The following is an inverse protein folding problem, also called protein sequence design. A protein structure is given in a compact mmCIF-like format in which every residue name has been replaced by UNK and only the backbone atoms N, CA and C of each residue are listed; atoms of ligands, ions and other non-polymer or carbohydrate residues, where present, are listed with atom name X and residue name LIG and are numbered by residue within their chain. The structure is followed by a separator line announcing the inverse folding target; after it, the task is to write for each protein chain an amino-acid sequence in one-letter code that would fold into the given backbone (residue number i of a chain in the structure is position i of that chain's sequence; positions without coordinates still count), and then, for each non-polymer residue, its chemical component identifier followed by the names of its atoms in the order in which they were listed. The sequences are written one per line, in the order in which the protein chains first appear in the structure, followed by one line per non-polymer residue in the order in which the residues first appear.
data_IF_975946554896
#
_entry.id   IF_975946554896
#
_cell.length_a   1.000
_cell.length_b   1.000
_cell.length_c   1.000
_cell.angle_alpha   90.00
_cell.angle_beta   90.00
_cell.angle_gamma   90.00
#
_symmetry.space_group_name_H-M   'P 1'
#
loop_
_entity.id
_entity.type
_entity.pdbx_description
1 polymer ?
#
# COMPACT_ATOMS: atom_id res chain seq x y z
N UNK A 1 -27.50 -55.99 -33.15
CA UNK A 1 -26.87 -54.88 -34.28
C UNK A 1 -26.64 -53.26 -33.60
N UNK A 2 -25.67 -53.12 -33.46
CA UNK A 2 -24.68 -53.07 -34.07
C UNK A 2 -23.52 -52.05 -33.19
N UNK A 3 -22.73 -52.48 -32.22
CA UNK A 3 -21.62 -51.38 -31.87
C UNK A 3 -20.89 -50.99 -32.90
N UNK A 4 -20.73 -49.91 -32.87
CA UNK A 4 -19.70 -48.45 -33.69
C UNK A 4 -18.76 -47.84 -32.50
N UNK A 5 -17.32 -48.35 -32.75
CA UNK A 5 -16.36 -48.66 -32.14
C UNK A 5 -15.62 -46.87 -32.14
N UNK A 6 -14.61 -46.91 -30.58
CA UNK A 6 -13.84 -45.78 -30.55
C UNK A 6 -12.84 -45.28 -31.42
N UNK A 7 -12.85 -45.77 -32.68
CA UNK A 7 -11.82 -45.54 -33.70
C UNK A 7 -12.66 -43.74 -34.80
N UNK A 8 -13.58 -43.42 -34.83
CA UNK A 8 -14.00 -42.07 -35.45
C UNK A 8 -14.08 -41.01 -34.46
N UNK A 9 -12.95 -40.80 -33.34
CA UNK A 9 -13.08 -39.21 -32.87
C UNK A 9 -11.81 -38.89 -32.72
N UNK A 10 -10.93 -39.22 -33.66
CA UNK A 10 -9.18 -39.19 -33.63
C UNK A 10 -8.83 -38.56 -35.17
N UNK A 11 -9.75 -38.31 -36.07
CA UNK A 11 -9.77 -37.63 -37.49
C UNK A 11 -9.64 -36.07 -37.79
N UNK A 12 -10.25 -35.35 -36.58
CA UNK A 12 -10.07 -33.84 -36.58
C UNK A 12 -9.14 -32.74 -35.78
N UNK A 13 -8.03 -33.43 -35.56
CA UNK A 13 -7.08 -32.22 -35.37
C UNK A 13 -5.15 -33.08 -35.96
N UNK A 14 -5.28 -32.55 -37.03
CA UNK A 14 -4.23 -31.72 -38.36
C UNK A 14 -3.76 -30.74 -38.22
N UNK A 15 -2.84 -29.95 -37.39
CA UNK A 15 -2.42 -28.85 -37.53
C UNK A 15 -1.70 -28.50 -38.97
N UNK A 16 -1.74 -27.51 -39.71
CA UNK A 16 -1.21 -27.39 -40.98
C UNK A 16 0.63 -27.16 -40.40
N UNK A 17 1.23 -27.48 -40.99
CA UNK A 17 3.18 -27.06 -40.61
C UNK A 17 3.33 -25.65 -41.80
N UNK A 18 3.73 -24.96 -40.81
CA UNK A 18 4.68 -23.75 -41.08
C UNK A 18 5.61 -23.84 -42.05
N UNK A 19 6.13 -22.90 -42.88
CA UNK A 19 6.94 -23.12 -43.44
C UNK A 19 8.30 -22.95 -43.49
N UNK A 20 9.60 -23.69 -43.38
CA UNK A 20 10.54 -23.24 -42.81
C UNK A 20 11.38 -21.96 -43.72
N UNK A 21 11.74 -21.19 -43.24
CA UNK A 21 12.32 -19.95 -43.77
C UNK A 21 13.78 -20.32 -43.45
N UNK A 22 14.52 -20.73 -44.61
CA UNK A 22 15.98 -20.64 -44.97
C UNK A 22 16.39 -19.35 -45.00
N UNK A 23 16.89 -18.79 -44.17
CA UNK A 23 17.84 -18.17 -44.32
C UNK A 23 19.59 -18.20 -45.34
N UNK A 24 19.32 -17.46 -46.10
CA UNK A 24 20.39 -17.88 -46.96
C UNK A 24 21.98 -17.27 -46.61
N UNK A 25 22.74 -18.20 -46.51
CA UNK A 25 24.27 -17.60 -45.77
C UNK A 25 24.77 -17.16 -47.38
N UNK A 26 24.92 -15.65 -47.16
CA UNK A 26 25.81 -14.81 -47.79
C UNK A 26 27.10 -15.23 -47.90
N UNK A 27 27.97 -16.19 -48.81
CA UNK A 27 29.49 -15.87 -49.27
C UNK A 27 29.58 -14.34 -49.71
N UNK A 28 30.83 -14.02 -49.13
CA UNK A 28 31.46 -12.73 -49.74
C UNK A 28 32.53 -13.72 -50.31
N UNK A 29 33.34 -12.82 -50.84
CA UNK A 29 34.71 -13.61 -51.85
C UNK A 29 36.40 -13.36 -51.00
N UNK A 30 37.13 -14.10 -50.74
CA UNK A 30 38.46 -14.25 -50.92
C UNK A 30 39.11 -12.48 -50.91
N UNK A 31 40.16 -12.25 -49.82
CA UNK A 31 41.11 -11.33 -50.18
C UNK A 31 42.05 -11.68 -49.00
N UNK A 32 43.21 -12.16 -48.84
CA UNK A 32 44.49 -12.19 -48.25
C UNK A 32 44.81 -10.46 -47.75
N UNK A 33 45.16 -10.38 -46.37
CA UNK A 33 46.09 -10.06 -45.72
C UNK A 33 46.47 -10.39 -44.54
N UNK A 34 47.95 -10.41 -44.26
CA UNK A 34 48.69 -10.88 -43.17
C UNK A 34 49.16 -9.64 -42.39
N UNK A 35 48.77 -9.47 -41.21
CA UNK A 35 49.33 -8.69 -40.40
C UNK A 35 48.94 -8.75 -38.33
N UNK A 36 50.37 -9.08 -38.38
CA UNK A 36 49.84 -8.96 -36.83
C UNK A 36 49.94 -8.15 -36.10
N UNK A 37 48.40 -8.61 -35.28
CA UNK A 37 48.14 -7.99 -34.08
C UNK A 37 47.92 -8.24 -32.28
N UNK A 38 48.75 -7.85 -31.49
CA UNK A 38 49.05 -8.02 -29.87
C UNK A 38 47.40 -8.94 -29.65
N UNK A 39 47.72 -9.96 -29.27
CA UNK A 39 46.59 -10.63 -28.27
C UNK A 39 45.96 -9.74 -26.94
N UNK A 40 45.76 -8.96 -26.51
CA UNK A 40 45.03 -8.63 -25.35
C UNK A 40 43.54 -9.18 -24.88
N UNK A 41 43.61 -9.82 -23.70
CA UNK A 41 42.45 -10.88 -23.05
C UNK A 41 41.23 -10.10 -23.17
N UNK A 42 40.17 -10.66 -23.94
CA UNK A 42 38.55 -10.04 -24.09
C UNK A 42 38.41 -10.78 -22.77
N UNK A 43 38.38 -9.82 -22.00
CA UNK A 43 37.57 -10.50 -20.64
C UNK A 43 36.16 -10.56 -20.73
N UNK A 44 35.63 -11.93 -20.90
CA UNK A 44 34.49 -12.54 -20.40
C UNK A 44 33.57 -11.77 -19.98
N UNK A 45 32.61 -10.46 -19.89
CA UNK A 45 32.25 -10.14 -18.83
C UNK A 45 30.92 -11.03 -19.12
N UNK A 46 31.04 -12.06 -18.43
CA UNK A 46 29.98 -13.31 -18.23
C UNK A 46 28.83 -11.91 -17.31
N UNK A 47 27.79 -11.77 -18.51
CA UNK A 47 26.28 -11.49 -18.23
C UNK A 47 25.70 -12.60 -17.34
N UNK A 48 25.95 -12.52 -16.08
CA UNK A 48 25.12 -13.01 -14.85
C UNK A 48 23.92 -13.00 -15.41
N UNK A 49 22.58 -13.74 -16.41
CA UNK A 49 21.46 -13.81 -16.10
C UNK A 49 20.85 -13.74 -14.40
N UNK A 50 20.85 -12.72 -13.76
CA UNK A 50 20.14 -12.94 -12.59
C UNK A 50 19.26 -13.55 -12.79
N UNK A 51 19.26 -14.81 -12.37
CA UNK A 51 17.91 -15.40 -11.98
C UNK A 51 16.72 -15.09 -11.52
N UNK A 52 16.11 -14.39 -11.95
CA UNK A 52 14.87 -13.49 -11.67
C UNK A 52 13.85 -14.60 -10.32
N UNK A 53 14.09 -15.62 -10.36
CA UNK A 53 13.38 -16.94 -9.41
C UNK A 53 13.96 -16.76 -8.29
N UNK A 54 14.94 -16.67 -7.97
CA UNK A 54 15.82 -17.18 -6.96
C UNK A 54 15.53 -15.81 -6.12
N UNK A 55 15.68 -15.10 -6.51
CA UNK A 55 15.34 -13.63 -5.77
C UNK A 55 13.96 -13.70 -5.01
N UNK A 56 13.18 -14.02 -5.54
CA UNK A 56 11.67 -13.85 -5.44
C UNK A 56 11.64 -15.43 -4.48
N UNK A 57 11.61 -16.38 -4.62
CA UNK A 57 11.53 -17.33 -3.53
C UNK A 57 12.56 -16.87 -2.24
N UNK A 58 13.66 -16.23 -2.21
CA UNK A 58 14.53 -15.69 -1.26
C UNK A 58 13.49 -14.47 -0.80
N UNK A 59 12.73 -13.57 -1.27
CA UNK A 59 12.03 -12.52 -0.71
C UNK A 59 10.63 -13.29 0.27
N UNK A 60 10.56 -14.42 -0.48
CA UNK A 60 9.19 -14.87 0.08
C UNK A 60 9.30 -15.66 1.34
N UNK A 61 10.96 -16.15 0.87
CA UNK A 61 11.14 -16.83 2.97
C UNK A 61 11.60 -15.46 3.66
N UNK A 62 12.29 -14.64 2.98
CA UNK A 62 12.48 -13.67 4.75
C UNK A 62 11.21 -13.17 4.77
N UNK A 63 10.10 -12.75 3.84
CA UNK A 63 8.87 -12.35 4.25
C UNK A 63 7.80 -13.10 5.24
N UNK A 64 7.47 -14.57 5.46
CA UNK A 64 7.54 -15.45 6.14
C UNK A 64 8.41 -15.59 7.59
N UNK A 65 9.71 -15.30 7.23
CA UNK A 65 9.81 -15.72 8.59
C UNK A 65 10.46 -14.34 9.29
N UNK A 66 9.30 -13.54 8.97
CA UNK A 66 9.44 -12.60 9.55
C UNK A 66 7.98 -11.74 10.29
N UNK A 67 7.39 -12.55 9.91
CA UNK A 67 5.99 -12.39 10.21
C UNK A 67 5.73 -13.70 11.71
N UNK A 68 4.68 -12.90 12.32
CA UNK A 68 4.49 -14.04 13.61
C UNK A 68 3.05 -14.02 13.55
N UNK A 69 2.28 -14.79 13.64
CA UNK A 69 0.75 -15.12 13.61
C UNK A 69 0.32 -15.95 14.36
N UNK A 70 -0.86 -15.86 15.08
CA UNK A 70 -1.59 -16.63 16.43
C UNK A 70 -2.65 -16.25 16.64
N UNK A 71 -3.76 -17.57 16.75
CA UNK A 71 -5.17 -17.76 16.47
C UNK A 71 -5.04 -17.45 18.32
N UNK A 72 -5.35 -15.94 18.17
CA UNK A 72 -5.48 -15.81 19.86
C UNK A 72 -7.08 -15.55 20.77
N UNK A 73 -8.01 -15.43 19.71
CA UNK A 73 -9.59 -14.97 20.05
C UNK A 73 -10.28 -15.77 19.65
N UNK A 74 -11.28 -16.40 20.73
CA UNK A 74 -11.78 -17.61 20.51
C UNK A 74 -13.42 -16.88 19.61
N UNK A 75 -14.12 -17.33 18.93
CA UNK A 75 -15.18 -16.83 18.26
C UNK A 75 -16.43 -16.37 19.21
N UNK A 76 -16.50 -16.34 20.59
CA UNK A 76 -17.59 -15.67 21.26
C UNK A 76 -16.52 -14.34 21.81
N UNK A 77 -15.13 -14.02 21.46
CA UNK A 77 -14.55 -13.12 21.75
C UNK A 77 -14.51 -12.28 20.69
N UNK A 78 -14.26 -12.99 19.75
CA UNK A 78 -14.75 -11.40 18.41
C UNK A 78 -15.91 -11.28 18.21
N UNK A 79 -17.12 -12.20 18.83
CA UNK A 79 -18.38 -11.61 18.47
C UNK A 79 -18.54 -9.82 19.59
N UNK A 80 -18.37 -10.48 20.32
CA UNK A 80 -18.06 -9.21 21.44
C UNK A 80 -17.28 -8.12 21.45
N UNK A 81 -16.14 -8.39 20.74
CA UNK A 81 -15.36 -6.96 19.73
C UNK A 81 -15.86 -6.22 18.80
N UNK A 82 -16.64 -7.58 17.91
CA UNK A 82 -17.47 -6.91 17.11
C UNK A 82 -18.52 -6.20 17.44
N UNK A 83 -18.93 -6.40 18.37
CA UNK A 83 -20.27 -5.37 18.94
C UNK A 83 -19.97 -4.13 19.03
N UNK A 84 -18.29 -4.02 19.91
CA UNK A 84 -17.65 -2.76 19.75
C UNK A 84 -17.04 -2.50 18.99
N UNK A 85 -16.55 -3.03 17.65
CA UNK A 85 -16.20 -2.08 16.27
C UNK A 85 -17.67 -1.49 15.73
N UNK A 86 -18.89 -2.61 15.85
CA UNK A 86 -20.22 -1.76 15.21
C UNK A 86 -20.70 -0.39 16.17
N UNK A 87 -20.51 0.00 17.66
CA UNK A 87 -20.87 0.75 18.27
C UNK A 87 -19.95 2.00 17.93
N UNK A 88 -18.70 1.87 17.41
CA UNK A 88 -17.55 2.99 16.74
C UNK A 88 -18.41 3.21 15.63
N UNK A 89 -18.87 2.60 14.87
CA UNK A 89 -19.37 2.91 13.47
C UNK A 89 -20.70 3.99 13.66
N UNK A 90 -21.55 3.38 14.40
CA UNK A 90 -22.42 4.24 14.95
C UNK A 90 -22.35 5.12 15.40
N UNK A 91 -21.08 5.70 16.65
CA UNK A 91 -21.15 7.09 17.30
C UNK A 91 -20.11 7.96 15.79
N UNK A 92 -19.59 7.13 15.04
CA UNK A 92 -18.82 8.02 14.04
C UNK A 92 -19.70 8.48 13.41
N UNK A 93 -21.10 7.87 12.69
CA UNK A 93 -21.99 8.20 11.85
C UNK A 93 -23.02 9.25 12.45
N UNK A 94 -22.87 9.25 13.41
CA UNK A 94 -23.57 10.71 14.49
C UNK A 94 -22.73 11.88 14.62
N UNK A 95 -21.53 11.61 14.29
CA UNK A 95 -20.48 12.78 14.55
C UNK A 95 -19.84 12.88 15.80
N UNK A 96 -20.20 12.22 16.62
CA UNK A 96 -19.72 11.81 17.95
C UNK A 96 -18.06 11.73 18.39
N UNK A 97 -17.16 11.83 16.98
CA UNK A 97 -15.67 11.31 17.12
C UNK A 97 -15.07 12.71 16.97
N UNK A 98 -13.95 13.07 17.17
CA UNK A 98 -13.13 14.16 16.39
C UNK A 98 -13.08 14.18 14.68
N UNK A 99 -12.79 15.60 14.05
CA UNK A 99 -12.85 15.43 12.88
C UNK A 99 -11.72 14.96 12.00
N UNK A 100 -10.58 14.60 12.86
CA UNK A 100 -9.28 13.34 12.67
C UNK A 100 -9.26 12.12 13.12
N UNK A 101 -10.26 11.38 13.74
CA UNK A 101 -10.59 10.46 14.16
C UNK A 101 -11.02 9.78 13.46
N UNK A 102 -11.98 10.15 12.23
CA UNK A 102 -12.88 9.41 11.23
C UNK A 102 -12.15 9.70 10.05
N UNK A 103 -11.89 8.79 9.17
CA UNK A 103 -11.53 8.97 7.82
C UNK A 103 -12.61 7.76 7.06
N UNK A 104 -12.92 8.42 5.72
CA UNK A 104 -14.12 7.78 5.33
C UNK A 104 -13.81 7.84 3.63
N UNK A 105 -13.48 6.31 3.54
CA UNK A 105 -13.94 5.84 1.68
C UNK A 105 -14.51 5.23 1.32
N UNK A 106 -14.50 5.32 0.11
CA UNK A 106 -16.31 4.61 -0.29
C UNK A 106 -16.58 3.05 -0.16
N UNK A 107 -15.39 2.34 0.02
CA UNK A 107 -15.22 0.66 0.68
C UNK A 107 -14.74 0.68 2.00
N UNK A 108 -14.25 1.42 2.47
CA UNK A 108 -13.37 1.54 3.70
C UNK A 108 -13.40 2.96 4.67
N UNK A 109 -13.54 2.52 5.59
CA UNK A 109 -13.69 3.61 6.76
C UNK A 109 -12.58 3.43 7.58
N UNK A 110 -11.85 4.48 8.21
CA UNK A 110 -10.93 4.29 9.20
C UNK A 110 -11.02 4.78 10.57
N UNK A 111 -10.54 4.66 11.69
CA UNK A 111 -11.19 5.35 12.85
C UNK A 111 -9.71 5.27 13.56
N UNK A 112 -8.92 6.71 14.09
CA UNK A 112 -7.80 6.15 14.67
C UNK A 112 -7.95 7.29 16.11
N UNK A 113 -7.57 6.38 17.18
CA UNK A 113 -7.58 6.52 18.43
C UNK A 113 -5.99 6.39 18.98
N UNK A 114 -5.84 7.49 19.72
CA UNK A 114 -4.19 7.70 20.79
C UNK A 114 -3.75 8.26 19.86
N UNK A 115 -3.37 8.15 18.48
CA UNK A 115 -2.27 9.19 17.93
C UNK A 115 -2.99 8.47 16.35
N UNK A 116 -3.08 9.84 14.98
CA UNK A 116 -3.18 9.86 13.61
C UNK A 116 -2.59 10.63 13.39
N UNK A 117 -1.96 10.32 11.87
CA UNK A 117 -1.39 10.91 11.18
C UNK A 117 -1.88 11.50 9.74
N UNK A 118 -1.17 12.09 9.11
CA UNK A 118 -1.32 12.76 7.52
C UNK A 118 -0.86 11.32 6.36
N UNK A 119 -1.97 11.36 5.11
CA UNK A 119 -1.41 10.47 4.65
C UNK A 119 -0.61 11.42 3.24
N UNK A 120 0.54 10.83 2.59
CA UNK A 120 1.04 11.62 1.28
C UNK A 120 0.43 12.48 0.65
N UNK A 121 -1.28 11.84 0.48
CA UNK A 121 -2.32 12.78 0.09
C UNK A 121 -2.36 14.37 0.14
N UNK A 122 -2.65 14.78 2.05
CA UNK A 122 -3.20 15.83 2.24
C UNK A 122 -1.63 16.73 2.46
N UNK A 123 -0.79 16.22 2.06
CA UNK A 123 0.86 17.55 1.96
C UNK A 123 0.78 18.08 0.50
N UNK A 124 0.91 19.51 0.95
CA UNK A 124 1.80 20.05 -0.17
C UNK A 124 2.59 19.46 -1.11
N UNK A 125 3.54 18.84 -0.39
CA UNK A 125 4.80 18.07 -1.16
C UNK A 125 4.66 16.54 -0.89
N UNK A 126 4.34 15.77 -1.72
CA UNK A 126 3.63 14.65 -2.55
C UNK A 126 5.40 13.69 -2.28
N UNK A 127 5.19 12.15 -0.79
CA UNK A 127 6.29 11.74 -1.17
C UNK A 127 6.03 10.73 -0.14
N UNK A 128 6.87 9.28 -0.07
CA UNK A 128 7.30 8.81 1.10
C UNK A 128 7.61 9.26 2.18
N UNK A 129 7.29 9.13 3.13
CA UNK A 129 8.14 9.91 4.30
C UNK A 129 7.64 10.85 4.83
N UNK A 130 6.76 11.63 4.35
CA UNK A 130 6.30 12.94 4.67
C UNK A 130 5.37 12.72 5.93
N UNK A 131 4.86 11.28 6.05
CA UNK A 131 3.71 11.50 7.00
C UNK A 131 3.88 12.30 8.11
N UNK A 132 3.11 12.89 8.64
CA UNK A 132 3.29 13.50 10.42
C UNK A 132 2.09 13.28 11.23
N UNK A 133 2.36 13.27 12.74
CA UNK A 133 1.52 13.10 13.60
C UNK A 133 0.64 14.34 13.41
N UNK A 134 -0.59 14.35 13.78
CA UNK A 134 -1.39 15.07 13.91
C UNK A 134 -0.75 16.00 15.33
N UNK A 135 -0.69 17.31 15.48
CA UNK A 135 -1.10 17.34 16.73
C UNK A 135 -1.60 16.45 18.18
N UNK A 136 -0.88 16.26 19.26
CA UNK A 136 -1.94 16.23 20.25
C UNK A 136 -3.46 16.30 20.48
N UNK A 137 -4.28 15.76 21.14
CA UNK A 137 -5.55 15.95 20.66
C UNK A 137 -6.62 15.83 19.82
N UNK A 138 -5.79 16.03 18.30
CA UNK A 138 -6.79 16.04 17.49
C UNK A 138 -7.44 14.46 16.94
N UNK A 139 -7.15 13.67 17.68
CA UNK A 139 -7.89 12.20 17.46
C UNK A 139 -8.08 12.08 18.78
N UNK A 140 -9.68 11.33 19.24
CA UNK A 140 -10.23 10.34 20.16
C UNK A 140 -9.07 9.25 21.01
N UNK A 141 -9.18 9.54 22.07
CA UNK A 141 -8.40 8.76 23.41
C UNK A 141 -8.80 6.86 22.63
N UNK A 142 -7.43 6.46 22.76
CA UNK A 142 -7.98 4.75 22.36
C UNK A 142 -9.46 4.17 23.67
N UNK A 143 -10.34 3.81 23.33
CA UNK A 143 -11.05 3.09 23.74
C UNK A 143 -11.19 1.97 24.82
N UNK A 144 -11.52 2.18 26.21
CA UNK A 144 -11.17 1.49 27.10
C UNK A 144 -11.10 0.14 26.98
N UNK A 145 -12.59 -0.36 25.96
CA UNK A 145 -12.44 -1.74 25.54
C UNK A 145 -11.69 -2.27 24.77
N UNK A 146 -10.68 -1.49 23.97
CA UNK A 146 -9.47 -1.81 23.28
C UNK A 146 -8.37 -2.46 24.21
N UNK A 147 -8.30 -1.59 24.82
CA UNK A 147 -7.31 -2.16 26.25
C UNK A 147 -8.11 -3.31 27.23
N UNK A 148 -8.77 -3.52 27.27
CA UNK A 148 -9.07 -4.63 28.03
C UNK A 148 -9.55 -5.85 27.44
N UNK A 149 -10.13 -5.66 26.10
CA UNK A 149 -10.58 -6.85 25.20
C UNK A 149 -9.54 -7.50 24.28
N UNK A 150 -8.47 -5.99 24.15
CA UNK A 150 -7.66 -6.80 22.65
C UNK A 150 -6.15 -6.77 23.45
N UNK A 151 -5.89 -5.70 23.90
CA UNK A 151 -4.40 -5.36 23.79
C UNK A 151 -3.97 -6.36 25.32
N UNK A 152 -4.73 -6.08 26.60
CA UNK A 152 -4.38 -7.19 27.68
C UNK A 152 -4.50 -8.77 27.47
N UNK A 153 -5.07 -9.44 26.29
CA UNK A 153 -4.95 -10.55 25.89
C UNK A 153 -3.72 -10.71 24.96
N UNK A 154 -3.65 -9.67 23.99
CA UNK A 154 -1.55 -9.80 23.50
C UNK A 154 -0.33 -10.11 24.57
N UNK A 155 -0.73 -8.64 25.40
CA UNK A 155 0.29 -8.26 26.30
C UNK A 155 0.52 -9.66 27.18
N UNK A 156 -0.59 -10.37 27.97
CA UNK A 156 -0.73 -11.68 28.40
C UNK A 156 0.28 -12.52 27.57
N UNK A 157 0.04 -12.68 26.38
CA UNK A 157 0.18 -13.55 25.37
C UNK A 157 2.05 -14.09 25.40
N UNK A 158 2.54 -11.98 26.06
CA UNK A 158 3.92 -12.03 25.62
C UNK A 158 4.35 -11.56 24.20
N UNK A 159 3.23 -11.34 23.12
CA UNK A 159 3.27 -10.80 22.36
C UNK A 159 4.01 -9.40 22.09
N UNK A 160 4.09 -8.63 22.82
CA UNK A 160 4.24 -7.33 23.35
C UNK A 160 4.34 -6.91 24.54
N UNK A 161 5.50 -5.84 25.26
CA UNK A 161 5.58 -5.63 26.31
C UNK A 161 3.95 -4.57 27.04
N UNK A 162 3.93 -4.69 28.46
CA UNK A 162 2.69 -3.91 28.49
C UNK A 162 3.44 -2.36 28.34
N UNK A 163 2.42 -1.28 28.55
CA UNK A 163 2.63 -0.32 27.62
C UNK A 163 3.08 0.24 26.35
N UNK A 164 3.35 -1.05 26.05
CA UNK A 164 3.86 -0.77 24.16
C UNK A 164 3.01 0.22 23.28
N UNK A 165 1.81 -0.09 23.16
CA UNK A 165 0.36 0.59 22.00
C UNK A 165 -0.08 1.78 22.89
N UNK A 166 0.41 2.72 22.07
CA UNK A 166 -0.11 4.15 22.18
C UNK A 166 -0.61 4.41 20.98
N UNK A 167 -0.84 3.56 19.98
CA UNK A 167 -2.07 3.89 18.53
C UNK A 167 -2.65 2.59 18.17
N UNK A 168 -4.25 3.19 17.96
CA UNK A 168 -4.93 1.95 17.60
C UNK A 168 -5.99 2.68 16.54
N UNK A 169 -5.52 1.63 15.13
CA UNK A 169 -6.46 2.59 14.26
C UNK A 169 -7.36 0.84 13.83
N UNK A 170 -8.65 1.33 13.32
CA UNK A 170 -9.86 0.45 13.36
C UNK A 170 -10.22 0.70 11.82
N UNK A 171 -9.61 -0.54 10.84
CA UNK A 171 -10.05 -0.58 9.41
C UNK A 171 -11.00 -1.01 9.00
N UNK A 172 -12.55 -0.60 8.78
CA UNK A 172 -13.72 -1.38 8.60
C UNK A 172 -13.76 -1.23 6.62
N UNK A 173 -13.81 -2.85 6.51
CA UNK A 173 -14.21 -2.87 4.62
C UNK A 173 -15.23 -3.23 4.28
N UNK A 174 -15.91 -3.11 3.74
CA UNK A 174 -17.02 -3.39 2.78
C UNK A 174 -16.29 -3.99 1.64
N UNK A 175 -17.47 -5.61 1.47
CA UNK A 175 -17.18 -6.13 0.09
C UNK A 175 -16.27 -5.51 -1.01
N UNK A 176 -15.17 -5.93 -1.43
CA UNK A 176 -14.22 -5.32 -2.62
C UNK A 176 -13.74 -4.47 -2.33
N UNK A 177 -13.70 -4.00 -1.10
CA UNK A 177 -12.95 -3.17 -0.25
C UNK A 177 -11.29 -3.23 -0.19
N UNK A 178 -10.22 -2.18 -0.10
CA UNK A 178 -8.77 -3.18 -0.47
C UNK A 178 -8.32 -1.50 0.06
N UNK A 179 -6.70 -1.56 0.03
CA UNK A 179 -5.60 -1.24 0.67
C UNK A 179 -4.33 -0.96 -0.51
N UNK A 180 -4.33 -0.20 -0.95
CA UNK A 180 -3.00 0.01 -1.92
C UNK A 180 -1.70 -0.77 -1.23
N UNK A 181 -0.72 -1.09 -2.07
CA UNK A 181 0.68 -1.36 -1.23
C UNK A 181 1.40 -0.22 -0.75
N UNK A 182 1.76 -0.61 0.32
CA UNK A 182 2.49 0.53 1.43
C UNK A 182 3.28 -0.22 2.54
N UNK A 183 4.16 0.52 2.73
CA UNK A 183 5.02 0.13 4.20
C UNK A 183 4.41 1.22 5.10
N UNK A 184 4.33 0.89 6.23
CA UNK A 184 3.98 0.95 7.76
C UNK A 184 4.94 2.37 7.78
N UNK A 185 5.01 3.63 7.97
CA UNK A 185 5.72 4.49 7.81
C UNK A 185 7.28 4.27 9.01
N UNK A 186 8.39 3.80 8.78
CA UNK A 186 8.79 3.63 9.79
C UNK A 186 9.54 5.03 10.65
N UNK A 187 9.36 5.92 10.12
CA UNK A 187 9.53 7.33 10.69
C UNK A 187 8.82 7.64 11.94
N UNK A 188 7.50 6.58 11.73
CA UNK A 188 6.39 7.36 12.79
C UNK A 188 5.90 6.12 13.66
N UNK A 189 6.02 4.56 13.90
CA UNK A 189 5.82 3.88 13.98
C UNK A 189 7.11 2.96 14.18
N UNK A 190 6.75 2.55 15.82
CA UNK A 190 8.06 1.29 16.16
C UNK A 190 7.55 0.12 15.66
N UNK A 191 8.34 -1.10 15.88
CA UNK A 191 8.07 -2.50 15.22
C UNK A 191 7.84 -2.75 16.68
N UNK A 192 7.33 -4.53 17.08
CA UNK A 192 6.20 -4.84 15.73
C UNK A 192 4.95 -4.03 15.49
N UNK A 193 4.70 -4.16 14.16
CA UNK A 193 2.83 -3.38 13.75
C UNK A 193 2.26 -4.88 14.39
N UNK A 194 1.16 -4.74 15.09
CA UNK A 194 0.73 -5.28 15.66
C UNK A 194 -0.95 -5.70 14.49
N UNK A 195 -1.92 -6.22 14.37
CA UNK A 195 -2.78 -6.63 13.99
C UNK A 195 -3.97 -7.72 14.02
N UNK A 196 -5.30 -7.54 14.24
CA UNK A 196 -5.74 -8.55 14.77
C UNK A 196 -7.35 -8.00 13.72
N UNK A 197 -7.91 -9.48 13.26
CA UNK A 197 -8.73 -9.72 12.10
C UNK A 197 -10.36 -10.13 12.23
N UNK A 198 -11.27 -9.34 12.05
CA UNK A 198 -13.04 -9.36 12.54
C UNK A 198 -13.87 -9.51 11.42
N UNK A 199 -15.08 -10.48 11.80
CA UNK A 199 -16.17 -10.16 10.63
C UNK A 199 -16.03 -11.41 10.01
N UNK A 200 -14.38 -11.86 9.02
CA UNK A 200 -14.51 -12.10 7.87
C UNK A 200 -12.60 -13.16 8.36
N UNK A 201 -12.38 -13.93 7.95
CA UNK A 201 -11.02 -14.53 7.23
C UNK A 201 -10.75 -13.46 5.58
N UNK A 202 -9.36 -13.24 5.48
CA UNK A 202 -9.32 -12.55 4.20
C UNK A 202 -7.15 -12.62 4.43
N UNK A 203 -7.21 -12.34 3.35
CA UNK A 203 -5.43 -12.61 2.63
C UNK A 203 -4.58 -11.48 2.74
N UNK A 204 -3.81 -11.15 3.44
CA UNK A 204 -2.81 -9.61 3.15
C UNK A 204 -1.68 -10.32 2.34
N UNK A 205 -1.66 -9.57 1.32
CA UNK A 205 -1.08 -10.10 -0.10
C UNK A 205 0.57 -8.90 0.12
N UNK A 206 1.90 -9.51 0.26
CA UNK A 206 3.11 -9.00 0.09
C UNK A 206 3.73 -8.66 -1.29
N UNK A 207 4.34 -7.39 -1.79
CA UNK A 207 5.14 -7.25 -3.11
C UNK A 207 4.12 -7.21 -3.87
N UNK A 208 2.92 -6.86 -4.02
CA UNK A 208 1.60 -6.25 -4.87
C UNK A 208 2.48 -4.74 -5.71
N UNK A 209 2.49 -4.75 -6.80
CA UNK A 209 2.30 -3.54 -7.50
C UNK A 209 0.44 -3.24 -7.82
N UNK A 210 0.09 -2.07 -7.92
CA UNK A 210 -0.85 -1.45 -8.23
C UNK A 210 -0.56 -0.90 -9.46
N UNK A 211 -1.83 -1.18 -10.23
CA UNK A 211 -1.87 -0.07 -11.21
C UNK A 211 -3.71 0.12 -11.63
N UNK A 212 -3.56 1.27 -11.81
CA UNK A 212 -5.44 1.68 -11.58
C UNK A 212 -6.06 2.31 -13.23
N UNK A 213 -7.29 1.92 -12.99
CA UNK A 213 -7.94 2.33 -14.70
C UNK A 213 -7.49 0.94 -15.89
N UNK A 214 -8.06 0.13 -15.58
CA UNK A 214 -8.90 -1.03 -14.14
C UNK A 214 -7.68 -1.13 -12.73
N UNK A 215 -8.49 -1.25 -11.88
CA UNK A 215 -7.76 -1.33 -10.71
C UNK A 215 -7.02 -2.87 -11.16
N UNK A 216 -5.99 -3.07 -10.87
CA UNK A 216 -4.90 -4.80 -11.20
C UNK A 216 -4.54 -4.40 -9.73
N UNK A 217 -3.76 -5.98 -9.48
CA UNK A 217 -2.46 -5.78 -8.66
C UNK A 217 -1.51 -7.15 -9.57
N UNK A 218 -0.41 -6.95 -9.28
CA UNK A 218 0.80 -7.82 -9.91
C UNK A 218 0.68 -9.06 -8.72
N UNK A 219 1.20 -10.58 -9.31
CA UNK A 219 1.05 -12.01 -8.32
C UNK A 219 1.92 -11.02 -7.13
N UNK A 220 1.21 -11.37 -5.89
CA UNK A 220 2.16 -10.71 -4.71
C UNK A 220 3.25 -11.69 -4.79
N UNK A 221 4.85 -11.47 -4.16
CA UNK A 221 5.34 -12.28 -3.68
C UNK A 221 5.09 -13.17 -2.42
N UNK A 222 4.67 -13.03 -1.64
CA UNK A 222 3.66 -13.77 -0.26
C UNK A 222 2.07 -13.37 -0.50
N UNK A 223 1.60 -14.35 0.28
CA UNK A 223 -0.10 -14.40 0.73
C UNK A 223 -0.13 -15.15 1.75
N UNK A 224 -0.70 -14.12 2.73
CA UNK A 224 -0.66 -14.50 4.31
C UNK A 224 -2.43 -14.64 4.71
N UNK A 225 -2.66 -15.66 4.85
CA UNK A 225 -4.17 -15.65 4.89
C UNK A 225 -4.17 -15.20 6.43
N UNK A 226 -5.80 -14.47 6.54
CA UNK A 226 -5.35 -13.80 8.11
C UNK A 226 -7.13 -14.16 8.24
N UNK A 227 -7.23 -15.07 9.32
CA UNK A 227 -8.32 -15.70 9.34
C UNK A 227 -8.96 -14.76 10.86
N UNK A 228 -10.14 -15.09 10.70
CA UNK A 228 -11.12 -13.93 12.27
C UNK A 228 -10.59 -14.57 13.31
N UNK A 229 -10.17 -13.58 14.17
CA UNK A 229 -9.47 -13.70 15.88
C UNK A 229 -7.80 -14.02 15.62
N UNK A 230 -7.47 -13.41 14.08
CA UNK A 230 -6.08 -13.94 14.49
C UNK A 230 -5.29 -12.63 14.61
N UNK A 231 -4.00 -13.07 15.58
CA UNK A 231 -2.81 -11.59 15.47
C UNK A 231 -1.97 -11.75 14.88
N UNK A 232 -1.79 -11.31 13.65
CA UNK A 232 -0.46 -10.96 13.05
C UNK A 232 0.57 -10.12 13.41
N UNK A 233 1.58 -10.39 13.84
CA UNK A 233 2.80 -9.38 13.72
C UNK A 233 3.57 -9.02 12.46
N UNK A 234 3.58 -7.89 11.82
CA UNK A 234 4.99 -7.44 11.46
C UNK A 234 5.72 -7.28 12.20
N UNK A 235 7.34 -7.57 11.66
CA UNK A 235 8.96 -7.09 11.93
C UNK A 235 9.45 -7.42 10.92
N UNK A 236 10.95 -6.50 10.85
CA UNK A 236 11.62 -6.66 10.46
C UNK A 236 11.65 -6.68 8.64
N UNK A 237 11.86 -7.42 8.00
CA UNK A 237 11.84 -7.54 6.36
C UNK A 237 10.16 -7.54 5.86
N UNK A 238 9.54 -8.11 6.15
CA UNK A 238 7.80 -7.98 6.37
C UNK A 238 6.83 -6.42 6.33
N UNK A 239 7.73 -5.86 7.62
CA UNK A 239 7.70 -4.35 7.55
C UNK A 239 8.03 -3.21 7.03
N UNK A 240 9.69 -3.64 6.95
CA UNK A 240 10.69 -2.68 6.70
C UNK A 240 10.68 -2.57 4.90
N UNK A 241 10.79 -3.62 4.59
CA UNK A 241 11.86 -4.02 2.79
C UNK A 241 10.68 -3.87 2.01
N UNK A 242 9.63 -5.17 2.14
CA UNK A 242 8.26 -5.29 1.23
C UNK A 242 6.90 -4.70 1.53
N UNK A 243 6.60 -4.18 0.77
CA UNK A 243 4.88 -3.84 0.79
C UNK A 243 3.87 -3.94 1.37
N UNK A 244 2.80 -4.46 1.77
CA UNK A 244 1.91 -5.26 1.97
C UNK A 244 0.42 -4.46 1.40
N UNK A 245 -0.27 -5.06 1.18
CA UNK A 245 -1.65 -4.62 0.18
C UNK A 245 -2.84 -5.89 0.85
N UNK A 246 -4.01 -5.24 0.89
CA UNK A 246 -5.21 -5.96 0.66
C UNK A 246 -5.77 -5.59 -0.80
N UNK A 247 -6.15 -7.04 -1.48
CA UNK A 247 -6.22 -6.87 -3.19
C UNK A 247 -7.96 -6.84 -3.09
N UNK A 248 -9.12 -6.34 -3.59
CA UNK A 248 -10.44 -6.35 -3.82
C UNK A 248 -10.88 -7.70 -3.82
N UNK A 249 -10.56 -9.02 -4.56
CA UNK A 249 -10.46 -9.88 -4.47
C UNK A 249 -10.85 -10.43 -3.20
N UNK A 250 -9.80 -10.27 -2.20
CA UNK A 250 -9.85 -11.33 -1.10
C UNK A 250 -10.59 -10.58 0.15
N UNK A 251 -11.59 -9.15 -0.29
CA UNK A 251 -12.51 -8.84 0.88
C UNK A 251 -14.10 -9.34 0.06
N UNK A 252 -14.20 -10.22 0.46
CA UNK A 252 -15.51 -11.02 -0.39
C UNK A 252 -16.73 -10.48 0.70
N UNK A 253 -16.46 -10.62 2.09
CA UNK A 253 -17.47 -9.81 3.03
C UNK A 253 -16.95 -8.29 3.74
N UNK A 254 -17.55 -8.54 4.44
CA UNK A 254 -17.31 -7.38 5.93
C UNK A 254 -16.35 -7.54 6.66
N UNK A 255 -15.05 -6.95 6.49
CA UNK A 255 -13.78 -7.03 7.12
C UNK A 255 -14.10 -5.97 8.33
N UNK A 256 -13.07 -6.62 9.08
CA UNK A 256 -12.58 -5.33 10.27
C UNK A 256 -11.06 -5.97 10.69
N UNK A 257 -10.32 -4.45 11.02
CA UNK A 257 -9.21 -5.45 11.53
C UNK A 257 -8.78 -3.95 12.44
N UNK A 258 -8.31 -4.45 13.65
CA UNK A 258 -7.47 -3.47 14.65
C UNK A 258 -6.56 -3.26 14.38
N UNK A 259 -5.65 -2.44 14.17
CA UNK A 259 -3.83 -1.69 14.01
C UNK A 259 -3.46 -1.66 15.26
N UNK A 260 -2.62 -2.15 16.17
CA UNK A 260 -1.92 -1.90 17.41
C UNK A 260 -0.59 -1.66 17.14
N UNK A 261 -0.24 -0.50 17.63
CA UNK A 261 0.92 0.28 17.11
C UNK A 261 1.53 1.32 18.57
N UNK A 262 2.36 1.54 18.53
CA UNK A 262 3.86 2.26 19.32
C UNK A 262 4.24 3.22 18.39
N UNK A 263 4.25 5.20 18.49
CA UNK A 263 4.44 5.89 17.93
C UNK A 263 5.95 6.00 18.15
N UNK A 264 6.69 6.55 17.59
CA UNK A 264 8.59 6.42 17.68
C UNK A 264 8.37 7.84 18.72
N UNK A 265 9.34 8.39 19.59
CA UNK A 265 9.63 9.33 20.46
C UNK A 265 9.66 10.37 19.77
N UNK A 266 10.58 10.40 18.93
CA UNK A 266 11.25 11.72 17.82
C UNK A 266 10.42 11.05 16.48
N UNK A 267 9.18 10.95 16.08
CA UNK A 267 8.22 10.80 15.00
C UNK A 267 7.36 12.92 14.81
N UNK A 268 8.00 12.97 13.57
CA UNK A 268 7.36 14.31 13.48
C UNK A 268 5.77 14.37 13.25
N UNK A 269 5.88 15.54 14.25
CA UNK A 269 4.32 16.15 14.26
C UNK A 269 4.04 16.95 13.34
N UNK A 270 2.70 17.54 13.12
CA UNK A 270 2.37 18.82 12.71
C UNK A 270 2.10 20.12 13.59
N UNK A 271 2.88 21.17 13.57
CA UNK A 271 2.45 22.31 13.79
C UNK A 271 1.03 22.25 13.96
N UNK A 272 0.75 22.82 15.31
CA UNK A 272 -0.42 23.22 15.49
C UNK A 272 -1.28 24.62 15.03
N UNK A 273 -0.53 25.36 14.93
CA UNK A 273 -0.70 26.24 14.15
C UNK A 273 -0.97 26.55 12.30
N UNK A 274 -0.24 25.22 11.68
CA UNK A 274 -0.79 24.75 10.55
C UNK A 274 -2.05 23.82 9.89
N UNK A 275 -1.91 23.31 11.32
CA UNK A 275 -3.48 22.17 11.49
C UNK A 275 -4.46 22.94 10.93
N UNK A 276 -4.40 24.16 11.63
CA UNK A 276 -5.94 24.68 11.26
C UNK A 276 -5.67 25.15 10.08
N UNK A 277 -5.29 25.58 8.93
CA UNK A 277 -4.52 25.72 7.52
C UNK A 277 -4.94 25.06 6.69
N UNK A 278 -5.14 23.48 6.98
CA UNK A 278 -5.21 22.31 6.37
C UNK A 278 -6.61 21.94 5.65
N UNK A 279 -7.27 22.35 6.88
CA UNK A 279 -9.09 22.15 7.21
C UNK A 279 -9.61 22.91 5.90
N UNK A 280 -9.43 24.00 5.33
CA UNK A 280 -10.29 24.80 4.59
C UNK A 280 -10.21 24.08 2.93
N UNK A 281 -8.80 23.98 2.85
CA UNK A 281 -8.46 22.80 1.55
C UNK A 281 -8.71 21.89 0.83
N UNK A 282 -9.26 20.81 2.17
CA UNK A 282 -10.10 19.66 2.07
C UNK A 282 -11.69 20.06 1.75
N UNK A 283 -12.14 20.27 2.45
CA UNK A 283 -13.54 20.89 2.43
C UNK A 283 -13.71 21.74 1.18
N UNK A 284 -13.02 22.70 0.84
CA UNK A 284 -13.32 23.09 -0.75
C UNK A 284 -13.33 22.02 -1.54
N UNK A 285 -12.30 20.76 -1.41
CA UNK A 285 -12.18 20.13 -2.74
C UNK A 285 -13.10 18.77 -2.68
N UNK A 286 -13.46 18.18 -1.34
CA UNK A 286 -14.88 17.55 -0.99
C UNK A 286 -16.17 18.14 -1.36
N UNK A 287 -16.32 19.26 -1.28
CA UNK A 287 -17.38 20.08 -1.92
C UNK A 287 -17.84 20.06 -3.37
N UNK A 288 -16.18 20.34 -3.37
CA UNK A 288 -16.18 20.63 -5.30
C UNK A 288 -16.09 19.09 -6.20
N UNK A 289 -16.43 17.86 -5.72
CA UNK A 289 -16.58 16.66 -6.50
C UNK A 289 -18.40 16.83 -6.85
N UNK A 290 -18.58 16.53 -8.19
CA UNK A 290 -19.85 16.71 -8.95
C UNK A 290 -20.49 15.44 -8.71
N UNK A 291 -21.34 15.53 -7.41
CA UNK A 291 -22.71 14.43 -6.82
C UNK A 291 -23.07 13.68 -8.40
N UNK A 292 -22.16 12.51 -8.47
CA UNK A 292 -23.17 11.47 -9.65
C UNK A 292 -24.92 10.99 -9.31
N UNK A 293 -25.63 11.48 -10.23
CA UNK A 293 -27.18 10.87 -9.64
C UNK A 293 -27.01 9.48 -8.96
N UNK A 294 -27.42 9.03 -7.88
CA UNK A 294 -28.29 7.71 -8.13
C UNK A 294 -28.98 6.88 -8.74
N UNK A 295 -28.97 6.09 -9.48
CA UNK A 295 -29.55 5.22 -10.09
C UNK A 295 -30.80 5.22 -9.12
N UNK A 296 -32.28 5.56 -9.45
CA UNK A 296 -33.31 5.34 -9.46
C UNK A 296 -34.23 3.97 -9.42
N UNK A 297 -33.95 2.88 -8.71
CA UNK A 297 -34.99 1.72 -9.06
C UNK A 297 -36.15 2.08 -9.95
N UNK A 298 -36.30 1.59 -11.04
CA UNK A 298 -37.70 1.28 -11.69
C UNK A 298 -38.93 0.52 -11.00
N UNK A 299 -39.40 0.56 -10.39
CA UNK A 299 -40.92 0.14 -10.01
C UNK A 299 -41.70 0.23 -11.09
N UNK A 300 -42.03 -1.22 -11.87
CA UNK A 300 -42.87 -0.87 -12.60
C UNK A 300 -44.43 -1.59 -12.15
N UNK A 301 -45.90 -0.74 -12.33
CA UNK A 301 -47.08 -1.25 -12.28
C UNK A 301 -48.11 0.04 -13.04
N UNK A 302 -48.92 -0.63 -14.46
CA UNK A 302 -49.98 -0.16 -14.01
C UNK A 302 -50.82 1.17 -14.02
N UNK A 303 -51.44 2.02 -14.64
CA UNK A 303 -51.86 1.65 -15.72
C UNK A 303 -53.34 3.33 -15.82
N UNK A 304 -53.29 4.00 -17.13
CA UNK A 304 -54.47 4.34 -17.53
C UNK A 304 -54.33 6.13 -17.24
N UNK A 305 -54.93 6.47 -18.46
CA UNK A 305 -55.68 7.61 -18.62
C UNK A 305 -54.94 8.87 -19.55
N UNK A 306 -55.26 9.09 -20.86
CA UNK A 306 -55.69 9.72 -22.07
C UNK A 306 -55.73 11.64 -21.66
N UNK A 307 -55.22 12.15 -22.91
CA UNK A 307 -56.08 13.33 -23.56
C UNK A 307 -54.98 14.88 -23.13
N UNK A 308 -54.54 15.05 -24.59
CA UNK A 308 -54.50 16.75 -25.01
C UNK A 308 -54.15 17.87 -24.98
N UNK A 309 -53.44 18.41 -25.28
CA UNK A 309 -53.97 19.48 -26.01
C UNK A 309 -52.18 20.35 -25.84
N UNK A 310 -51.99 20.68 -27.22
CA UNK A 310 -51.47 21.72 -27.86
C UNK A 310 -51.10 22.77 -27.40
N UNK A 311 -49.61 23.68 -28.65
CA UNK A 311 -49.47 24.34 -28.32
C UNK A 311 -48.24 25.32 -27.38
N UNK A 312 -46.91 25.24 -27.25
CA UNK A 312 -46.93 26.68 -28.01
C UNK A 312 -45.34 27.24 -28.32
N UNK A 313 -44.71 27.38 -29.37
CA UNK A 313 -42.89 27.43 -29.64
C UNK A 313 -42.61 28.77 -28.79
N UNK A 314 -41.46 28.94 -28.38
CA UNK A 314 -40.24 30.27 -28.08
C UNK A 314 -39.64 29.71 -28.34
N UNK A 315 -38.94 30.20 -29.64
CA UNK A 315 -37.44 30.22 -29.68
C UNK A 315 -36.84 31.00 -28.97
N UNK A 316 -35.81 31.58 -28.49
CA UNK A 316 -34.28 32.51 -28.09
C UNK A 316 -33.38 32.05 -28.62
N UNK A 317 -32.70 32.76 -29.82
CA UNK A 317 -31.35 32.66 -30.16
C UNK A 317 -30.34 33.31 -29.11
N UNK A 318 -29.75 32.90 -28.59
CA UNK A 318 -28.36 34.06 -27.94
C UNK A 318 -27.24 33.55 -28.71
N UNK A 319 -26.28 34.05 -29.03
CA UNK A 319 -24.95 34.49 -30.23
C UNK A 319 -23.59 34.01 -29.18
N UNK A 320 -22.94 33.55 -29.93
CA UNK A 320 -21.38 33.46 -29.66
C UNK A 320 -20.40 34.62 -29.89
N UNK A 321 -19.83 34.83 -28.84
CA UNK A 321 -18.53 35.29 -29.36
C UNK A 321 -17.02 34.65 -29.00
N UNK A 322 -16.04 34.29 -30.60
CA UNK A 322 -15.09 33.46 -30.74
C UNK A 322 -13.81 34.65 -30.08
N UNK A 323 -13.03 34.44 -29.88
CA UNK A 323 -11.45 34.41 -29.47
C UNK A 323 -11.12 34.18 -28.23
N UNK A 324 -9.75 33.74 -28.04
CA UNK A 324 -8.55 33.06 -28.85
C UNK A 324 -7.58 32.02 -28.30
N UNK A 325 -7.12 31.24 -28.69
CA UNK A 325 -5.73 30.40 -28.52
C UNK A 325 -4.56 31.32 -27.93
N UNK A 326 -4.15 30.61 -26.21
CA UNK A 326 -2.76 31.42 -25.98
C UNK A 326 -2.38 29.99 -25.37
N UNK A 327 -1.18 29.53 -25.49
CA UNK A 327 -0.31 29.03 -25.54
C UNK A 327 0.29 29.28 -24.53
N UNK A 328 0.59 28.59 -22.99
CA UNK A 328 1.48 29.56 -22.20
C UNK A 328 2.84 28.06 -21.66
N UNK A 329 3.87 28.48 -22.64
CA UNK A 329 5.13 27.71 -22.33
C UNK A 329 5.73 28.24 -21.05
N UNK A 330 5.98 27.60 -20.00
CA UNK A 330 6.84 27.48 -18.82
C UNK A 330 8.34 27.53 -19.61
N UNK A 331 8.97 28.71 -19.16
CA UNK A 331 10.63 28.79 -19.05
C UNK A 331 11.11 28.80 -17.88
N UNK A 332 12.32 28.11 -18.47
CA UNK A 332 12.96 27.79 -17.03
C UNK A 332 14.30 28.82 -16.82
N UNK A 333 13.78 29.39 -15.75
CA UNK A 333 14.46 30.21 -14.88
C UNK A 333 15.53 29.71 -14.38
N UNK A 334 16.48 30.13 -15.02
CA UNK A 334 18.41 29.91 -14.35
C UNK A 334 18.24 31.11 -13.19
N UNK A 335 18.62 30.84 -11.80
CA UNK A 335 19.23 31.57 -11.24
C UNK A 335 20.43 31.51 -10.65
N UNK A 336 21.07 31.93 -10.72
CA UNK A 336 22.84 31.98 -10.39
C UNK A 336 22.80 33.50 -8.87
N UNK A 337 23.47 33.05 -7.92
CA UNK A 337 24.31 33.98 -6.91
C UNK A 337 24.81 33.31 -6.00
N UNK A 338 26.48 33.07 -6.54
CA UNK A 338 27.56 33.50 -5.61
C UNK A 338 27.69 33.86 -4.25
N UNK A 339 28.51 32.80 -3.49
CA UNK A 339 28.72 33.08 -1.99
C UNK A 339 30.34 32.85 -2.24
N UNK A 340 31.31 33.18 -2.72
CA UNK A 340 32.64 33.64 -1.54
C UNK A 340 33.87 32.78 -1.11
N UNK A 341 34.48 32.75 -1.95
CA UNK A 341 36.24 32.10 -1.01
C UNK A 341 36.40 32.83 0.21
N UNK A 342 36.80 32.34 1.15
CA UNK A 342 38.00 32.47 1.78
C UNK A 342 38.52 31.47 2.63
N UNK A 343 39.45 31.07 2.22
CA UNK A 343 41.12 30.45 2.74
C UNK A 343 40.67 29.46 4.69
N UNK A 344 41.27 28.16 4.10
CA UNK A 344 42.59 27.75 4.61
C UNK A 344 42.70 27.50 6.44
N UNK A 345 42.81 26.40 6.79
CA UNK A 345 44.21 26.50 7.73
C UNK A 345 44.22 24.67 7.84
N UNK A 346 45.43 23.67 7.33
CA UNK A 346 45.72 23.16 7.71
C UNK A 346 46.05 22.58 9.22
N UNK A 347 46.03 21.29 9.42
CA UNK A 347 46.52 20.32 10.56
C UNK A 347 46.48 19.23 10.42
N UNK A 348 47.37 18.25 10.17
CA UNK A 348 47.60 16.92 9.81
C UNK A 348 48.17 16.43 11.21
N UNK A 349 47.96 14.93 11.63
CA UNK A 349 48.43 14.00 12.16
C UNK A 349 47.35 13.09 13.09
N UNK A 350 47.86 11.79 13.85
CA UNK A 350 48.72 11.25 13.01
C UNK A 350 48.21 10.19 13.79
N UNK A 351 48.13 8.68 13.00
CA UNK A 351 48.19 7.59 13.56
C UNK A 351 48.56 6.83 15.11
N UNK A 352 47.52 6.10 15.98
CA UNK A 352 48.08 4.74 16.78
C UNK A 352 47.29 3.99 17.64
N UNK A 353 47.88 2.79 16.69
CA UNK A 353 46.63 1.44 17.23
C UNK A 353 47.68 1.00 18.22
N UNK A 354 47.34 0.17 19.12
CA UNK A 354 48.21 -1.28 19.53
C UNK A 354 47.51 -2.61 20.17
N UNK A 355 48.05 -3.77 19.41
CA UNK A 355 47.81 -4.89 19.79
C UNK A 355 47.57 -5.48 20.94
N UNK A 356 46.32 -6.28 20.59
CA UNK A 356 46.63 -7.97 21.60
C UNK A 356 48.02 -7.84 22.75
N UNK A 357 47.56 -8.28 24.05
CA UNK A 357 48.25 -9.78 24.64
C UNK A 357 47.23 -10.54 25.94
N UNK A 358 47.65 -11.64 25.52
CA UNK A 358 46.80 -12.93 25.87
C UNK A 358 47.19 -13.49 27.14
N UNK A 359 45.87 -13.57 27.78
CA UNK A 359 46.44 -14.78 28.95
C UNK A 359 47.76 -14.79 29.69
N UNK A 360 47.06 -14.96 31.06
CA UNK A 360 47.97 -15.98 31.95
C UNK A 360 46.80 -16.41 33.35
N UNK A 361 46.89 -17.53 33.24
CA UNK A 361 46.01 -18.62 33.82
C UNK A 361 46.29 -19.41 35.08
N UNK A 362 45.69 -19.51 36.60
CA UNK A 362 45.65 -20.74 37.25
C UNK A 362 47.29 -20.23 38.58
N UNK A 363 46.88 -20.44 40.00
CA UNK A 363 46.33 -21.22 40.37
C UNK A 363 45.84 -20.96 42.02
N UNK A 364 45.04 -21.86 42.29
CA UNK A 364 44.14 -22.08 43.57
C UNK A 364 42.92 -23.04 43.17
N UNK A 365 43.59 -24.46 43.82
CA UNK A 365 42.71 -25.84 43.40
C UNK A 365 42.48 -26.22 42.36
#
# INVERSE_FOLDING_TARGET
MATKSKEELSEKMRTPEKPRRHYRRRRSPDSSDNSEEESKPVVKVRHYKHDKGVDRESEEWKTQASITQRRLFSEEQCEIIEKKIEEVVVKASRGDYKDHTVDRAPLRSKYFFGEGYTYGSQLEKKGPGMEKLYPKGEVDDIPQWIFDLVVKPIVKEGLVPEGFINSAVINDYLPGGCIVSHIDPPHIFERPIVSVSFFSDCALSFGCRFSFRPIRTTKPVFVLPIDRGCVTLLSGYSADEITHCIRPQDVVSRRAVIILRKVCDDAPRLDPVLSHKILPAFEARKRARPRSPSPTHSDSSCERDRHSHRSSRKKLRHSYPTMGNHDVRYENGHGDHRQSRTSSSTTRHRSYSPKQKRQEKERSK
#
